data_IF_157650889791
#
_entry.id   IF_157650889791
#
_cell.length_a   1.000
_cell.length_b   1.000
_cell.length_c   1.000
_cell.angle_alpha   90.00
_cell.angle_beta   90.00
_cell.angle_gamma   90.00
#
_symmetry.space_group_name_H-M   'P 1'
#
loop_
_entity.id
_entity.type
_entity.pdbx_description
1 polymer ?
#
# COMPACT_ATOMS: atom_id res chain seq x y z
N UNK A 1 13.38 -13.09 4.21
CA UNK A 1 12.34 -11.68 4.08
C UNK A 1 13.06 -11.23 2.59
N UNK A 2 14.24 -11.33 2.48
CA UNK A 2 15.10 -10.62 1.25
C UNK A 2 14.35 -11.47 -0.06
N UNK A 3 13.61 -12.38 -0.22
CA UNK A 3 13.37 -13.49 -1.53
C UNK A 3 12.15 -12.40 -1.63
N UNK A 4 11.45 -12.11 -1.18
CA UNK A 4 10.18 -11.36 -1.70
C UNK A 4 10.42 -9.99 -2.14
N UNK A 5 10.92 -9.36 -1.46
CA UNK A 5 11.32 -7.93 -2.17
C UNK A 5 12.32 -7.95 -3.42
N UNK A 6 13.18 -8.75 -3.89
CA UNK A 6 13.68 -8.55 -5.41
C UNK A 6 12.38 -9.42 -5.96
N UNK A 7 11.57 -10.16 -6.14
CA UNK A 7 10.13 -10.44 -6.32
C UNK A 7 9.30 -9.62 -6.58
N UNK A 8 9.22 -8.48 -5.89
CA UNK A 8 8.40 -7.26 -5.67
C UNK A 8 8.60 -6.76 -7.07
N UNK A 9 9.90 -6.16 -6.72
CA UNK A 9 9.97 -5.16 -8.10
C UNK A 9 10.33 -5.76 -9.34
N UNK A 10 10.91 -6.91 -9.63
CA UNK A 10 10.54 -7.65 -10.63
C UNK A 10 8.87 -7.33 -11.45
N UNK A 11 8.48 -8.04 -10.72
CA UNK A 11 6.66 -7.27 -10.86
C UNK A 11 6.50 -6.31 -11.53
N UNK A 12 6.81 -5.09 -10.23
CA UNK A 12 6.75 -3.95 -10.53
C UNK A 12 7.23 -3.14 -12.29
N UNK A 13 8.88 -3.50 -12.28
CA UNK A 13 9.18 -3.65 -13.61
C UNK A 13 8.72 -4.18 -14.75
N UNK A 14 7.85 -5.20 -14.27
CA UNK A 14 6.93 -5.87 -15.53
C UNK A 14 5.65 -5.16 -15.69
N UNK A 15 5.54 -4.59 -14.67
CA UNK A 15 4.30 -3.56 -14.52
C UNK A 15 4.57 -2.78 -15.28
N UNK A 16 5.39 -1.95 -15.67
CA UNK A 16 5.78 -0.30 -15.91
C UNK A 16 5.87 -0.72 -17.78
N UNK A 17 6.50 -1.89 -17.75
CA UNK A 17 7.17 -2.27 -18.95
C UNK A 17 5.20 -2.62 -20.02
N UNK A 18 4.49 -3.22 -19.28
CA UNK A 18 3.65 -4.24 -19.65
C UNK A 18 2.32 -3.20 -19.37
N UNK A 19 1.42 -2.25 -20.38
CA UNK A 19 0.54 -1.69 -20.01
C UNK A 19 -0.73 -2.42 -19.44
N UNK A 20 -0.93 -4.14 -19.94
CA UNK A 20 -1.81 -4.80 -19.27
C UNK A 20 -1.97 -5.33 -18.28
N UNK A 21 -0.37 -5.28 -17.59
CA UNK A 21 -0.18 -5.75 -15.91
C UNK A 21 -0.59 -4.45 -15.12
N UNK A 22 -0.61 -3.34 -15.54
CA UNK A 22 -0.70 -2.10 -15.02
C UNK A 22 -2.71 -1.98 -14.84
N UNK A 23 -3.27 -2.34 -16.01
CA UNK A 23 -4.42 -2.45 -15.74
C UNK A 23 -5.22 -3.36 -14.95
N UNK A 24 -4.25 -4.86 -14.77
CA UNK A 24 -4.28 -5.45 -13.78
C UNK A 24 -4.23 -5.35 -12.20
N UNK A 25 -3.25 -4.43 -12.02
CA UNK A 25 -2.80 -3.40 -10.85
C UNK A 25 -4.37 -2.96 -10.78
N UNK A 26 -4.98 -1.68 -11.51
CA UNK A 26 -5.16 -0.75 -11.17
C UNK A 26 -6.73 -1.58 -11.10
N UNK A 27 -7.28 -2.47 -11.75
CA UNK A 27 -8.57 -3.40 -11.47
C UNK A 27 -8.72 -3.60 -9.83
N UNK A 28 -6.83 -4.41 -9.35
CA UNK A 28 -7.16 -4.30 -7.85
C UNK A 28 -6.77 -3.45 -6.52
N UNK A 29 -6.40 -2.35 -7.01
CA UNK A 29 -6.63 -0.89 -6.48
C UNK A 29 -8.13 -0.64 -6.40
N UNK A 30 -8.97 -0.44 -7.23
CA UNK A 30 -9.96 -0.34 -7.52
C UNK A 30 -11.25 -1.27 -6.12
N UNK A 31 -11.02 -2.13 -6.60
CA UNK A 31 -11.52 -3.27 -5.82
C UNK A 31 -11.41 -2.88 -4.32
N UNK A 32 -10.19 -2.36 -4.22
CA UNK A 32 -9.36 -2.58 -2.51
C UNK A 32 -10.16 -1.32 -2.16
N UNK A 33 -9.99 -0.48 -3.16
CA UNK A 33 -11.48 1.06 -2.53
C UNK A 33 -12.28 0.89 -2.68
N UNK A 34 -13.07 0.27 -3.30
CA UNK A 34 -14.31 0.05 -3.24
C UNK A 34 -15.09 -0.77 -1.96
N UNK A 35 -14.21 -1.10 -1.35
CA UNK A 35 -14.31 -2.14 -0.13
C UNK A 35 -13.94 -1.43 1.25
N UNK A 36 -13.14 -0.77 1.14
CA UNK A 36 -13.03 0.41 2.14
C UNK A 36 -13.84 1.58 2.10
N UNK A 37 -14.35 1.96 1.15
CA UNK A 37 -15.62 3.17 0.80
C UNK A 37 -16.53 2.05 1.84
N UNK A 38 -16.84 0.95 1.47
CA UNK A 38 -18.28 0.48 2.14
C UNK A 38 -18.07 -0.32 3.15
N UNK A 39 -17.21 0.39 3.83
CA UNK A 39 -16.91 -0.18 5.36
C UNK A 39 -17.29 0.37 6.50
N UNK A 40 -18.04 1.50 6.77
CA UNK A 40 -18.72 2.42 7.16
C UNK A 40 -17.83 3.42 7.78
N UNK A 41 -16.76 3.36 7.62
CA UNK A 41 -15.29 4.33 7.87
C UNK A 41 -15.93 5.81 6.99
N UNK A 42 -15.09 6.52 7.57
CA UNK A 42 -15.44 7.53 6.86
C UNK A 42 -14.42 7.58 5.60
N UNK A 43 -14.92 7.96 4.07
CA UNK A 43 -14.48 8.03 3.40
C UNK A 43 -12.99 8.47 2.49
N UNK A 44 -13.15 9.75 3.08
CA UNK A 44 -11.84 10.62 3.18
C UNK A 44 -10.33 9.94 4.47
N UNK A 45 -10.93 9.57 5.96
CA UNK A 45 -10.32 8.47 6.50
C UNK A 45 -10.11 7.20 5.82
N UNK A 46 -10.85 7.01 5.67
CA UNK A 46 -10.27 5.63 4.79
C UNK A 46 -9.49 5.48 3.42
N UNK A 47 -9.54 6.83 2.43
CA UNK A 47 -8.94 6.90 1.40
C UNK A 47 -6.98 7.45 2.20
N UNK A 48 -6.91 8.10 3.45
CA UNK A 48 -5.60 8.75 3.81
C UNK A 48 -5.04 7.32 4.54
N UNK A 49 -5.84 6.42 5.26
CA UNK A 49 -5.34 4.94 5.39
C UNK A 49 -4.48 4.57 4.43
N UNK A 50 -5.49 3.81 3.40
CA UNK A 50 -4.80 3.82 1.53
C UNK A 50 -3.71 4.07 1.78
N UNK A 51 -3.56 5.25 1.47
CA UNK A 51 -2.19 6.21 0.66
C UNK A 51 -1.09 5.89 1.79
N UNK A 52 -1.58 6.16 3.13
CA UNK A 52 -0.19 5.73 4.21
C UNK A 52 0.06 4.43 3.68
N UNK A 53 -0.47 3.46 4.17
CA UNK A 53 -0.36 2.10 3.43
C UNK A 53 0.82 2.21 2.36
N UNK A 54 0.15 2.64 1.51
CA UNK A 54 0.71 2.79 -0.20
C UNK A 54 2.34 3.01 -0.13
N UNK A 55 2.62 4.43 0.61
CA UNK A 55 3.48 5.03 1.17
C UNK A 55 4.38 4.04 2.16
N UNK A 56 4.06 3.59 3.38
CA UNK A 56 5.04 2.44 3.96
C UNK A 56 5.40 1.15 3.20
N UNK A 57 5.06 0.89 2.19
CA UNK A 57 5.41 -0.46 1.84
C UNK A 57 6.26 -0.45 0.58
N UNK A 58 5.84 1.51 -0.43
CA UNK A 58 6.91 1.46 -1.05
C UNK A 58 8.23 1.98 -0.67
N UNK A 59 7.87 3.09 0.91
CA UNK A 59 9.59 2.92 1.23
C UNK A 59 10.52 1.64 1.62
N UNK A 60 9.81 0.78 2.16
CA UNK A 60 10.66 -0.35 2.38
C UNK A 60 10.53 -1.13 0.89
N UNK A 61 9.73 -1.07 -0.24
CA UNK A 61 10.49 -1.86 -1.56
C UNK A 61 11.04 -1.61 -2.26
N UNK A 62 11.60 -0.22 -2.37
CA UNK A 62 12.58 0.32 -2.62
C UNK A 62 13.51 0.84 -1.64
N UNK A 63 13.67 0.84 -0.57
CA UNK A 63 14.75 1.20 0.23
C UNK A 63 14.74 2.57 0.90
N UNK A 64 14.11 3.37 0.25
CA UNK A 64 13.84 4.90 0.41
C UNK A 64 13.17 5.51 1.42
N UNK A 65 14.08 5.74 2.47
CA UNK A 65 13.68 6.42 3.31
C UNK A 65 12.73 5.58 4.23
N UNK A 66 13.15 3.64 4.24
CA UNK A 66 12.34 3.33 5.69
C UNK A 66 12.24 3.57 7.06
N UNK A 67 11.09 3.94 7.24
CA UNK A 67 10.95 4.01 9.00
C UNK A 67 11.10 2.79 9.72
N UNK A 68 12.28 3.45 10.60
CA UNK A 68 12.79 2.33 12.01
C UNK A 68 11.21 1.37 12.28
N UNK A 69 11.72 0.17 13.09
CA UNK A 69 10.71 -0.58 13.51
C UNK A 69 9.91 0.19 14.60
N UNK A 70 10.22 0.96 15.30
CA UNK A 70 9.44 1.66 16.54
C UNK A 70 8.37 2.51 15.63
N UNK A 71 9.04 3.72 14.76
CA UNK A 71 8.07 4.41 14.31
C UNK A 71 6.99 3.42 13.69
N UNK A 72 7.13 2.82 12.91
CA UNK A 72 6.62 1.62 11.62
C UNK A 72 5.02 1.29 12.24
N UNK A 73 5.78 0.63 13.89
CA UNK A 73 4.73 -0.30 14.62
C UNK A 73 3.77 1.54 15.15
N UNK A 74 4.53 2.45 14.93
CA UNK A 74 3.54 3.33 16.24
C UNK A 74 2.46 4.12 14.85
N UNK A 75 3.33 4.30 13.45
CA UNK A 75 2.30 4.76 12.20
C UNK A 75 0.87 3.85 12.46
N UNK A 76 1.31 2.13 12.13
CA UNK A 76 0.23 1.35 11.79
C UNK A 76 -0.74 1.18 12.90
N UNK A 77 -0.17 1.44 14.38
CA UNK A 77 -1.31 1.28 15.24
C UNK A 77 -2.11 2.73 15.23
N UNK A 78 -1.64 4.08 14.90
CA UNK A 78 -2.42 5.44 14.83
C UNK A 78 -3.01 4.89 13.34
N UNK A 79 -3.01 4.62 12.25
CA UNK A 79 -4.05 4.33 11.50
C UNK A 79 -5.03 3.18 11.59
N UNK A 80 -4.50 2.05 12.86
CA UNK A 80 -5.76 1.10 12.95
C UNK A 80 -6.49 2.05 14.66
N UNK A 81 -6.66 2.65 14.75
CA UNK A 81 -7.44 3.81 15.80
C UNK A 81 -7.88 5.10 14.97
N UNK A 82 -7.58 5.12 13.70
CA UNK A 82 -8.69 6.17 13.02
C UNK A 82 -9.63 4.72 12.12
N UNK A 83 -9.51 3.97 12.22
CA UNK A 83 -10.77 3.04 12.09
C UNK A 83 -11.98 2.55 12.86
N UNK A 84 -11.83 3.13 13.82
CA UNK A 84 -12.53 3.27 14.89
C UNK A 84 -13.57 4.42 15.18
#
# INVERSE_FOLDING_TARGET
>A
MDHNAELNVGIIAASMLNPSLSESMSKSYQYMQNKVEQDNINPITATIIRLAIDGLYYSELFNIAPLDDKMNKEVIQQLINMTK
#
